data_IF_687946600239
#
_entry.id   IF_687946600239
#
_cell.length_a   1.000
_cell.length_b   1.000
_cell.length_c   1.000
_cell.angle_alpha   90.00
_cell.angle_beta   90.00
_cell.angle_gamma   90.00
#
_symmetry.space_group_name_H-M   'P 1'
#
loop_
_entity.id
_entity.type
_entity.pdbx_description
1 polymer ?
#
# COMPACT_ATOMS: atom_id res chain seq x y z
N UNK A 1 -30.14 9.14 5.61
CA UNK A 1 -29.57 7.67 6.04
C UNK A 1 -28.89 6.84 4.29
N UNK A 2 -29.87 6.75 3.10
CA UNK A 2 -29.56 6.66 1.96
C UNK A 2 -28.44 7.44 1.47
N UNK A 3 -27.87 8.52 1.36
CA UNK A 3 -26.95 8.98 0.88
C UNK A 3 -25.30 8.74 0.98
N UNK A 4 -25.31 8.11 2.58
CA UNK A 4 -24.41 7.48 3.08
C UNK A 4 -23.63 6.20 2.80
N UNK A 5 -24.77 5.58 2.51
CA UNK A 5 -24.69 4.10 1.73
C UNK A 5 -24.66 4.11 0.51
N UNK A 6 -24.72 5.34 -0.37
CA UNK A 6 -24.46 5.36 -1.50
C UNK A 6 -22.69 5.95 -1.91
N UNK A 7 -22.42 6.66 -0.95
CA UNK A 7 -20.93 6.89 -0.77
C UNK A 7 -19.78 6.08 -0.21
N UNK A 8 -20.56 5.13 0.34
CA UNK A 8 -19.83 3.89 0.85
C UNK A 8 -19.09 2.92 -0.63
N UNK A 9 -20.66 2.87 -0.98
CA UNK A 9 -20.53 2.02 -2.40
C UNK A 9 -19.55 2.26 -3.78
N UNK A 10 -19.97 4.07 -3.41
CA UNK A 10 -18.79 4.10 -4.71
C UNK A 10 -17.33 4.37 -4.56
N UNK A 11 -16.99 4.40 -3.24
CA UNK A 11 -15.71 3.90 -2.50
C UNK A 11 -14.94 2.66 -2.92
N UNK A 12 -16.58 1.52 -2.85
CA UNK A 12 -15.62 -0.03 -3.15
C UNK A 12 -15.79 -0.52 -4.68
N UNK A 13 -16.76 0.75 -5.17
CA UNK A 13 -17.22 -0.10 -7.19
C UNK A 13 -15.66 0.80 -7.70
N UNK A 14 -15.19 1.91 -7.17
CA UNK A 14 -14.11 2.57 -7.88
C UNK A 14 -12.59 2.25 -8.01
N UNK A 15 -12.87 1.25 -6.76
CA UNK A 15 -11.30 0.96 -5.98
C UNK A 15 -10.48 -0.27 -6.26
N UNK A 16 -11.99 -1.44 -6.81
CA UNK A 16 -11.61 -2.75 -7.08
C UNK A 16 -11.43 -2.61 -8.52
N UNK A 17 -11.58 -1.67 -9.15
CA UNK A 17 -10.86 -1.65 -10.92
C UNK A 17 -9.88 -1.00 -10.48
N UNK A 18 -9.39 -0.05 -10.23
CA UNK A 18 -8.06 0.08 -10.36
C UNK A 18 -6.73 -1.00 -9.62
N UNK A 19 -7.15 -2.31 -8.60
CA UNK A 19 -6.75 -3.37 -8.31
C UNK A 19 -6.91 -4.49 -9.64
N UNK A 20 -7.94 -4.00 -9.81
CA UNK A 20 -8.39 -5.47 -11.23
C UNK A 20 -7.31 -5.27 -12.46
N UNK A 21 -7.18 -3.89 -12.57
CA UNK A 21 -6.41 -3.50 -13.68
C UNK A 21 -4.62 -3.49 -13.25
N UNK A 22 -4.84 -3.08 -12.20
CA UNK A 22 -2.93 -4.33 -11.91
C UNK A 22 -2.28 -5.01 -13.00
N UNK A 23 -1.44 -5.00 -13.61
CA UNK A 23 -0.61 -6.13 -14.06
C UNK A 23 -0.65 -7.62 -13.03
N UNK A 24 -0.87 -8.62 -13.29
CA UNK A 24 -0.31 -9.88 -12.85
C UNK A 24 0.90 -9.66 -12.04
N UNK A 25 2.03 -9.30 -12.86
CA UNK A 25 3.46 -8.92 -12.23
C UNK A 25 3.25 -8.74 -10.98
N UNK A 26 2.49 -7.53 -10.80
CA UNK A 26 2.73 -6.63 -8.92
C UNK A 26 1.39 -7.54 -8.02
N UNK A 27 1.06 -8.72 -7.78
CA UNK A 27 -0.14 -9.62 -7.25
C UNK A 27 0.82 -10.81 -6.88
N UNK A 28 2.28 -10.81 -6.45
CA UNK A 28 2.64 -12.33 -6.18
C UNK A 28 2.14 -11.83 -4.31
N UNK A 29 1.93 -12.90 -3.90
CA UNK A 29 1.76 -13.31 -2.72
C UNK A 29 2.90 -12.85 -1.35
N UNK A 30 2.80 -12.57 -0.51
CA UNK A 30 3.35 -11.47 0.39
C UNK A 30 3.81 -13.07 1.60
N UNK A 31 5.21 -13.20 1.52
CA UNK A 31 5.60 -14.11 2.84
C UNK A 31 5.32 -13.76 3.82
N UNK A 32 5.12 -15.02 4.82
CA UNK A 32 4.98 -14.57 6.58
C UNK A 32 5.84 -13.52 7.29
N UNK A 33 7.18 -13.43 6.71
CA UNK A 33 8.02 -12.93 7.35
C UNK A 33 7.82 -10.95 6.98
N UNK A 34 7.61 -10.88 6.09
CA UNK A 34 7.14 -9.72 5.02
C UNK A 34 5.77 -8.76 5.70
N UNK A 35 5.20 -9.37 5.95
CA UNK A 35 3.55 -9.34 6.42
C UNK A 35 3.97 -8.79 8.74
N UNK A 36 5.10 -9.59 8.83
CA UNK A 36 5.39 -9.33 10.29
C UNK A 36 6.14 -7.83 10.10
N UNK A 37 6.68 -7.52 9.32
CA UNK A 37 7.89 -5.76 9.25
C UNK A 37 6.65 -4.66 8.62
N UNK A 38 5.44 -5.51 7.70
CA UNK A 38 4.63 -4.38 7.58
C UNK A 38 3.55 -4.31 9.21
N UNK A 39 3.34 -5.19 9.51
CA UNK A 39 2.90 -4.95 10.74
C UNK A 39 3.36 -3.70 11.93
N UNK A 40 4.93 -4.19 12.26
CA UNK A 40 5.94 -3.23 12.85
C UNK A 40 5.51 -1.92 12.34
N UNK A 41 6.00 -1.77 11.16
CA UNK A 41 6.16 0.26 10.45
C UNK A 41 4.39 0.92 10.70
N UNK A 42 3.01 0.18 10.53
CA UNK A 42 1.54 0.63 10.66
C UNK A 42 1.77 0.52 12.42
N UNK A 43 2.33 0.08 12.90
CA UNK A 43 1.86 0.24 14.94
C UNK A 43 2.37 1.54 15.01
N UNK A 44 3.48 2.14 14.31
CA UNK A 44 4.03 3.88 14.79
C UNK A 44 3.56 4.57 13.38
N UNK A 45 2.19 4.29 12.81
CA UNK A 45 1.71 4.88 11.56
C UNK A 45 0.37 5.20 11.16
N UNK A 46 -0.12 6.10 11.13
CA UNK A 46 -1.70 6.17 10.34
C UNK A 46 -1.80 5.17 9.63
N UNK A 47 -2.84 4.18 9.85
CA UNK A 47 -3.25 3.45 8.60
C UNK A 47 -3.88 4.04 7.44
N UNK A 48 -4.56 5.13 7.60
CA UNK A 48 -5.37 6.12 6.61
C UNK A 48 -4.11 6.43 5.56
N UNK A 49 -3.25 6.96 6.42
CA UNK A 49 -2.06 7.62 5.64
C UNK A 49 -0.91 6.84 4.72
N UNK A 50 -0.93 5.63 5.55
CA UNK A 50 0.35 4.80 4.29
C UNK A 50 -1.36 4.32 3.45
N UNK A 51 -2.44 4.10 4.00
CA UNK A 51 -3.44 3.64 2.50
C UNK A 51 -3.43 4.26 1.43
N UNK A 52 -3.38 5.99 1.77
CA UNK A 52 -3.20 6.56 0.85
C UNK A 52 -2.44 6.97 -0.36
N UNK A 53 -1.15 6.90 0.63
CA UNK A 53 0.62 7.05 -0.04
C UNK A 53 0.41 5.56 -1.07
N UNK A 54 0.02 4.39 -0.75
CA UNK A 54 -0.13 3.25 -1.58
C UNK A 54 -0.67 3.53 -2.79
N UNK A 55 -1.97 3.90 -2.28
CA UNK A 55 -3.15 4.15 -3.60
C UNK A 55 -2.47 5.11 -4.59
N UNK A 56 -2.01 6.28 -4.34
CA UNK A 56 -1.15 7.34 -5.16
C UNK A 56 -0.57 6.74 -5.70
N UNK A 57 0.19 5.91 -5.26
CA UNK A 57 1.81 4.81 -5.88
C UNK A 57 1.24 3.90 -6.58
N UNK A 58 -0.12 3.52 -6.48
CA UNK A 58 -0.79 1.92 -7.50
C UNK A 58 -1.17 2.81 -8.91
N UNK A 59 -1.71 3.99 -8.76
CA UNK A 59 -2.04 5.01 -9.63
C UNK A 59 -0.80 5.21 -10.71
N UNK A 60 0.63 5.43 -10.74
CA UNK A 60 1.59 5.64 -10.86
C UNK A 60 2.32 4.44 -11.27
N UNK A 61 1.80 3.68 -10.99
CA UNK A 61 2.91 2.26 -11.35
C UNK A 61 2.56 1.30 -12.48
N UNK A 62 0.92 1.74 -12.74
CA UNK A 62 0.22 1.36 -14.27
C UNK A 62 1.13 1.19 -15.09
N UNK A 63 1.66 1.99 -15.14
CA UNK A 63 2.85 2.44 -16.41
C UNK A 63 3.71 1.19 -16.01
N UNK A 64 4.75 0.82 -17.07
CA UNK A 64 5.45 -0.54 -17.29
C UNK A 64 7.01 -0.33 -16.55
N UNK A 65 6.72 -0.14 -14.78
CA UNK A 65 7.49 -0.40 -14.14
C UNK A 65 8.03 -2.03 -13.78
N UNK A 66 9.03 -2.23 -13.17
CA UNK A 66 10.06 -3.78 -13.00
C UNK A 66 9.40 -4.24 -11.69
N UNK A 67 8.91 -5.14 -11.41
CA UNK A 67 7.82 -5.60 -10.43
C UNK A 67 8.72 -6.27 -9.40
N UNK A 68 10.40 -6.49 -9.94
CA UNK A 68 11.53 -7.21 -8.70
C UNK A 68 12.28 -5.52 -8.32
N UNK A 69 11.71 -4.57 -8.05
CA UNK A 69 12.22 -3.02 -7.38
C UNK A 69 11.59 -3.38 -5.70
N UNK A 70 12.06 -3.11 -4.63
CA UNK A 70 11.81 -3.09 -3.50
C UNK A 70 10.83 -1.88 -3.52
N UNK A 71 9.91 -2.42 -2.58
CA UNK A 71 8.26 -1.38 -2.45
C UNK A 71 8.82 -0.33 -1.65
N UNK A 72 9.88 -0.19 -0.77
CA UNK A 72 10.10 0.57 0.34
C UNK A 72 10.61 1.99 -0.42
N UNK A 73 11.23 1.81 -1.53
CA UNK A 73 12.04 2.96 -2.16
C UNK A 73 11.23 3.48 -3.12
N UNK A 74 9.95 2.93 -3.64
CA UNK A 74 9.08 4.01 -4.30
C UNK A 74 8.13 4.46 -3.46
N UNK A 75 7.69 3.69 -1.95
CA UNK A 75 6.69 4.41 -1.30
C UNK A 75 7.44 5.46 -0.67
N UNK A 76 8.64 5.73 -0.60
CA UNK A 76 9.21 6.76 -0.04
C UNK A 76 9.56 8.18 -1.17
N UNK A 77 9.27 7.42 -2.40
CA UNK A 77 9.89 8.38 -3.89
C UNK A 77 8.37 8.88 -4.11
N UNK A 78 7.21 8.38 -3.30
CA UNK A 78 5.40 8.66 -3.58
C UNK A 78 5.39 9.86 -2.33
N UNK A 79 6.05 10.05 -1.16
CA UNK A 79 6.16 10.57 -0.45
C UNK A 79 6.47 12.60 -0.46
N UNK A 80 6.26 13.34 -1.04
CA UNK A 80 6.89 14.31 -1.15
C UNK A 80 8.09 15.33 -0.29
N UNK A 81 7.44 15.15 0.83
CA UNK A 81 8.09 16.05 1.48
C UNK A 81 9.02 14.56 2.97
N UNK A 82 9.98 14.80 2.43
CA UNK A 82 10.81 14.18 3.02
C UNK A 82 11.41 14.15 4.58
N UNK A 83 10.86 15.54 5.51
CA UNK A 83 10.72 15.27 6.60
C UNK A 83 9.45 15.18 7.39
N UNK A 84 8.18 14.71 6.63
CA UNK A 84 7.30 13.92 7.14
C UNK A 84 7.33 12.76 7.88
N UNK A 85 6.57 12.72 9.28
CA UNK A 85 6.49 11.38 10.08
C UNK A 85 6.47 10.17 9.19
N UNK A 86 5.59 10.23 8.49
CA UNK A 86 5.35 9.33 7.50
C UNK A 86 6.81 8.73 6.67
N UNK A 87 7.14 9.80 6.14
CA UNK A 87 8.58 9.18 5.32
C UNK A 87 9.30 8.51 6.10
N UNK A 88 9.91 9.28 7.37
CA UNK A 88 11.28 9.11 8.51
C UNK A 88 10.32 7.58 8.99
N UNK A 89 9.05 7.34 9.41
CA UNK A 89 8.79 5.91 9.77
C UNK A 89 9.04 5.24 8.96
N UNK A 90 8.72 5.18 7.40
CA UNK A 90 8.66 4.16 6.38
C UNK A 90 10.29 3.40 6.31
N UNK A 91 11.26 4.85 6.11
CA UNK A 91 12.11 4.89 5.83
C UNK A 91 13.19 3.79 7.12
N UNK A 92 12.49 3.96 8.45
CA UNK A 92 13.56 3.80 9.26
C UNK A 92 12.89 2.19 9.85
N UNK A 93 11.63 1.48 9.38
CA UNK A 93 10.64 0.64 10.05
C UNK A 93 10.30 0.06 8.97
N UNK A 94 10.22 0.44 7.53
CA UNK A 94 9.60 -0.28 6.79
C UNK A 94 10.09 -1.33 6.07
N UNK A 95 10.36 -2.58 6.16
CA UNK A 95 11.21 -3.90 5.19
C UNK A 95 12.78 -3.63 5.07
N UNK A 96 13.24 -3.12 6.31
CA UNK A 96 15.01 -2.88 6.06
C UNK A 96 15.51 -3.84 5.12
N UNK A 97 15.23 -5.08 5.40
CA UNK A 97 16.23 -6.01 4.27
C UNK A 97 15.82 -6.15 3.19
N UNK A 98 14.75 -5.01 2.45
CA UNK A 98 14.02 -4.77 1.17
C UNK A 98 13.78 -6.55 0.72
N UNK A 99 12.64 -6.93 1.43
CA UNK A 99 12.27 -8.51 1.49
C UNK A 99 10.97 -8.17 0.38
N UNK A 100 10.51 -6.81 0.56
CA UNK A 100 9.09 -6.96 -0.30
C UNK A 100 9.22 -6.10 -1.55
N UNK A 101 8.88 -6.90 -2.33
CA UNK A 101 9.26 -5.87 -3.72
C UNK A 101 7.74 -5.36 -4.58
N UNK A 102 7.74 -4.76 -5.12
CA UNK A 102 6.58 -4.09 -5.78
C UNK A 102 5.88 -4.82 -6.08
N UNK A 103 6.10 -6.17 -6.64
CA UNK A 103 5.67 -8.03 -6.74
C UNK A 103 4.28 -8.09 -6.05
N UNK A 104 4.53 -7.43 -4.73
CA UNK A 104 4.11 -7.84 -3.72
C UNK A 104 2.73 -6.15 -3.43
N UNK A 105 2.47 -5.61 -4.25
CA UNK A 105 1.85 -4.42 -4.26
C UNK A 105 0.42 -4.82 -3.61
N UNK A 106 0.05 -5.63 -4.69
CA UNK A 106 -1.52 -6.11 -4.73
C UNK A 106 -2.08 -6.26 -3.16
N UNK A 107 -0.92 -7.51 -2.84
CA UNK A 107 -1.07 -8.07 -1.65
C UNK A 107 -0.45 -7.32 -0.14
N UNK A 108 -0.13 -6.59 -0.25
CA UNK A 108 0.35 -5.44 0.40
C UNK A 108 -0.87 -4.45 0.73
N UNK A 109 -1.88 -3.93 -0.11
CA UNK A 109 -2.94 -3.17 -0.30
C UNK A 109 -4.07 -4.13 0.25
N UNK A 110 -4.39 -5.37 0.50
CA UNK A 110 -5.15 -6.13 0.80
C UNK A 110 -5.03 -6.43 2.06
N UNK A 111 -3.84 -6.51 2.49
CA UNK A 111 -3.48 -6.58 4.07
C UNK A 111 -3.80 -5.50 4.54
N UNK A 112 -3.38 -4.34 3.92
CA UNK A 112 -4.01 -2.61 5.08
C UNK A 112 -5.39 -2.93 5.33
N UNK A 113 -6.18 -2.94 4.10
CA UNK A 113 -7.73 -3.07 4.04
C UNK A 113 -8.13 -4.00 5.10
N UNK A 114 -7.69 -5.56 5.33
CA UNK A 114 -8.53 -6.14 6.53
C UNK A 114 -8.55 -5.63 7.61
N UNK A 115 -6.89 -4.95 7.86
CA UNK A 115 -6.75 -3.73 9.03
C UNK A 115 -7.60 -3.00 9.22
N UNK A 116 -8.07 -2.24 8.25
CA UNK A 116 -9.06 -1.38 8.46
C UNK A 116 -10.37 -1.59 8.74
N UNK A 117 -10.92 -2.58 8.23
CA UNK A 117 -12.23 -3.36 8.54
C UNK A 117 -12.50 -3.56 9.87
N UNK A 118 -11.41 -3.95 10.40
CA UNK A 118 -10.96 -4.44 12.28
C UNK A 118 -11.54 -3.72 13.37
N UNK A 119 -11.98 -2.17 12.92
CA UNK A 119 -12.14 -1.17 13.49
C UNK A 119 -13.58 -0.91 13.62
#
# INVERSE_FOLDING_TARGET
>A
MKHLLFLQNQFKNNFNTILKELPDKFKKEMIVFQISSVEKCLKDLNIPEFFQVLKEFIKKIRNNINSNYPIKSLILFSIEDKNSKIYQNIENNFDNQKTILMANTFHLYEFLLQKTKRK
#
